data_IF_529927467990
#
_entry.id   IF_529927467990
#
_cell.length_a   1.000
_cell.length_b   1.000
_cell.length_c   1.000
_cell.angle_alpha   90.00
_cell.angle_beta   90.00
_cell.angle_gamma   90.00
#
_symmetry.space_group_name_H-M   'P 1'
#
loop_
_entity.id
_entity.type
_entity.pdbx_description
1 polymer ?
#
# COMPACT_ATOMS: atom_id res chain seq x y z
N UNK A 1 -68.60 -47.65 5.43
CA UNK A 1 -67.14 -47.89 5.41
C UNK A 1 -66.56 -46.95 4.66
N UNK A 2 -65.75 -45.89 5.07
CA UNK A 2 -65.49 -44.80 4.32
C UNK A 2 -64.13 -45.27 3.72
N UNK A 3 -63.82 -46.20 2.43
CA UNK A 3 -62.45 -46.19 1.94
C UNK A 3 -61.25 -45.21 1.66
N UNK A 4 -60.71 -44.57 2.29
CA UNK A 4 -59.66 -43.71 2.40
C UNK A 4 -59.05 -44.25 1.16
N UNK A 5 -58.94 -43.59 -0.18
CA UNK A 5 -57.77 -44.02 -1.15
C UNK A 5 -56.43 -43.57 -0.84
N UNK A 6 -55.86 -43.69 -0.33
CA UNK A 6 -54.45 -43.14 -0.04
C UNK A 6 -53.54 -43.03 -1.79
N UNK A 7 -53.57 -41.39 -2.48
CA UNK A 7 -53.32 -41.48 -3.28
C UNK A 7 -51.59 -41.15 -3.65
N UNK A 8 -50.69 -41.72 -3.28
CA UNK A 8 -49.44 -41.24 -3.21
C UNK A 8 -49.08 -41.26 -4.75
N UNK A 9 -49.04 -39.99 -5.52
CA UNK A 9 -48.53 -39.84 -6.26
C UNK A 9 -46.65 -39.78 -6.01
N UNK A 10 -46.14 -40.13 -6.60
CA UNK A 10 -44.56 -40.35 -6.65
C UNK A 10 -43.85 -39.07 -7.69
N UNK A 11 -43.42 -38.52 -7.10
CA UNK A 11 -42.76 -37.43 -8.86
C UNK A 11 -41.23 -38.05 -8.45
N UNK A 12 -40.75 -38.90 -9.72
CA UNK A 12 -39.38 -39.03 -9.45
C UNK A 12 -38.74 -38.17 -10.59
N UNK A 13 -37.74 -37.84 -10.07
CA UNK A 13 -36.78 -36.65 -11.11
C UNK A 13 -37.02 -35.38 -10.97
N UNK A 14 -37.47 -34.63 -10.01
CA UNK A 14 -38.39 -33.27 -9.44
C UNK A 14 -37.26 -32.41 -9.56
N UNK A 15 -36.60 -33.20 -8.33
CA UNK A 15 -35.26 -31.89 -7.90
C UNK A 15 -34.22 -32.68 -8.44
N UNK A 16 -33.51 -31.69 -9.33
CA UNK A 16 -31.94 -31.61 -9.53
C UNK A 16 -31.26 -30.82 -8.16
N UNK A 17 -30.37 -31.58 -7.64
CA UNK A 17 -28.93 -30.87 -6.92
C UNK A 17 -27.79 -30.88 -7.88
N UNK A 18 -27.38 -29.84 -7.34
CA UNK A 18 -26.07 -29.75 -8.56
C UNK A 18 -24.88 -29.46 -7.22
N UNK A 19 -23.66 -29.69 -7.25
CA UNK A 19 -22.60 -29.31 -6.75
C UNK A 19 -22.48 -27.52 -6.88
N UNK A 20 -22.51 -26.84 -5.80
CA UNK A 20 -21.61 -25.44 -5.72
C UNK A 20 -20.52 -25.15 -6.74
N UNK A 21 -19.90 -24.54 -7.60
CA UNK A 21 -18.21 -24.28 -7.87
C UNK A 21 -17.49 -23.82 -5.77
N UNK A 22 -16.09 -24.14 -5.83
CA UNK A 22 -15.64 -23.82 -4.75
C UNK A 22 -14.84 -22.76 -5.65
N UNK A 23 -14.88 -21.48 -4.82
CA UNK A 23 -14.51 -20.16 -5.41
C UNK A 23 -13.39 -20.12 -4.77
N UNK A 24 -12.10 -19.56 -5.76
CA UNK A 24 -10.74 -19.78 -5.02
C UNK A 24 -9.81 -18.92 -5.59
N UNK A 25 -9.05 -17.75 -5.56
CA UNK A 25 -8.35 -16.91 -6.46
C UNK A 25 -6.88 -16.60 -5.83
N UNK A 26 -5.96 -16.49 -6.62
CA UNK A 26 -4.21 -16.25 -6.21
C UNK A 26 -4.02 -14.80 -6.82
N UNK A 27 -3.34 -13.79 -6.05
CA UNK A 27 -2.61 -12.56 -6.65
C UNK A 27 -1.37 -12.99 -7.50
N UNK A 28 -1.16 -12.80 -7.90
CA UNK A 28 0.12 -13.23 -8.79
C UNK A 28 1.12 -12.09 -9.23
N UNK A 29 0.92 -10.42 -8.55
CA UNK A 29 1.84 -9.43 -8.61
C UNK A 29 2.05 -9.53 -6.89
N UNK A 30 2.84 -8.02 -6.61
CA UNK A 30 2.75 -7.55 -5.24
C UNK A 30 1.56 -7.02 -4.95
N UNK A 31 1.04 -7.67 -3.64
CA UNK A 31 0.02 -7.26 -2.72
C UNK A 31 0.28 -6.18 -2.01
N UNK A 32 1.26 -5.47 -1.84
CA UNK A 32 1.28 -3.97 -1.27
C UNK A 32 2.47 -3.23 -2.22
N UNK A 33 2.19 -2.19 -1.48
CA UNK A 33 3.54 -0.62 -2.25
C UNK A 33 2.27 0.28 -2.95
N UNK A 34 3.43 1.02 -3.31
CA UNK A 34 2.70 2.22 -3.35
C UNK A 34 1.74 2.79 -4.13
N UNK A 35 0.48 3.82 -3.94
CA UNK A 35 -0.17 4.43 -4.90
C UNK A 35 -0.04 5.33 -6.41
N UNK A 36 -0.07 4.94 -7.80
CA UNK A 36 -1.15 3.41 -7.79
C UNK A 36 -0.80 2.41 -7.79
N UNK A 37 -1.23 1.08 -7.69
CA UNK A 37 -0.54 -0.42 -7.14
C UNK A 37 -1.42 -1.31 -8.16
N UNK A 38 -1.13 -1.01 -9.37
CA UNK A 38 -1.20 -2.24 -10.43
C UNK A 38 -1.19 -3.91 -10.00
N UNK A 39 -2.18 -4.75 -9.94
CA UNK A 39 -2.28 -6.06 -9.20
C UNK A 39 -3.42 -6.72 -10.00
N UNK A 40 -2.68 -7.80 -9.72
CA UNK A 40 -3.13 -9.04 -10.96
C UNK A 40 -3.27 -10.37 -10.68
N UNK A 41 -4.88 -10.45 -10.80
CA UNK A 41 -5.75 -11.27 -9.81
C UNK A 41 -6.01 -12.93 -11.07
N UNK A 42 -5.77 -13.94 -10.41
CA UNK A 42 -6.05 -15.10 -11.38
C UNK A 42 -6.84 -15.92 -10.57
N UNK A 43 -8.47 -16.41 -11.39
CA UNK A 43 -8.98 -17.15 -10.90
C UNK A 43 -8.83 -18.98 -10.79
N UNK A 44 -8.53 -19.20 -9.65
CA UNK A 44 -8.25 -20.99 -9.47
C UNK A 44 -9.51 -21.85 -9.40
N UNK A 45 -10.58 -21.00 -9.56
CA UNK A 45 -11.96 -21.74 -8.82
C UNK A 45 -12.00 -23.50 -9.19
N UNK A 46 -12.86 -23.97 -8.30
CA UNK A 46 -12.90 -25.21 -9.09
C UNK A 46 -14.70 -25.66 -9.14
N UNK A 47 -14.84 -26.58 -10.22
CA UNK A 47 -16.16 -26.78 -10.55
C UNK A 47 -16.11 -27.96 -10.94
N UNK A 48 -17.05 -28.93 -11.26
CA UNK A 48 -17.81 -30.23 -11.75
C UNK A 48 -18.25 -29.68 -13.33
N UNK A 49 -18.65 -28.09 -13.79
CA UNK A 49 -19.28 -27.71 -14.74
C UNK A 49 -18.06 -26.11 -15.07
N UNK A 50 -18.90 -25.77 -16.44
CA UNK A 50 -18.33 -24.53 -16.68
C UNK A 50 -18.53 -23.38 -15.62
N UNK A 51 -17.64 -22.01 -15.33
CA UNK A 51 -17.56 -21.18 -14.34
C UNK A 51 -18.07 -20.33 -16.36
N UNK A 52 -19.10 -19.73 -15.65
CA UNK A 52 -19.93 -18.79 -16.75
C UNK A 52 -20.16 -17.09 -16.59
N UNK A 53 -19.69 -16.94 -14.81
CA UNK A 53 -19.52 -15.24 -14.37
C UNK A 53 -18.44 -15.55 -13.22
N UNK A 54 -18.05 -13.93 -13.27
CA UNK A 54 -17.11 -13.72 -12.32
C UNK A 54 -17.52 -12.37 -11.63
N UNK A 55 -17.70 -12.11 -10.60
CA UNK A 55 -18.03 -10.94 -10.02
C UNK A 55 -16.63 -10.57 -8.60
N UNK A 56 -15.71 -9.90 -8.99
CA UNK A 56 -14.78 -9.00 -8.08
C UNK A 56 -15.04 -8.15 -7.87
N UNK A 57 -14.68 -8.01 -6.25
CA UNK A 57 -14.97 -7.00 -5.28
C UNK A 57 -13.79 -6.74 -5.01
N UNK A 58 -12.96 -5.34 -5.01
CA UNK A 58 -11.66 -5.20 -4.64
C UNK A 58 -11.65 -4.40 -3.36
N UNK A 59 -12.18 -4.13 -2.86
CA UNK A 59 -12.80 -3.43 -1.62
C UNK A 59 -12.37 -2.47 -1.20
N UNK A 60 -12.24 -1.55 -2.41
CA UNK A 60 -12.33 0.26 -2.49
C UNK A 60 -13.09 0.52 -3.13
N UNK A 61 -14.37 0.14 -3.45
CA UNK A 61 -15.68 0.08 -4.32
C UNK A 61 -15.26 -0.33 -6.08
N UNK A 62 -14.05 -0.97 -6.46
CA UNK A 62 -14.20 -1.04 -7.79
C UNK A 62 -14.76 -3.00 -7.95
N UNK A 63 -14.74 -3.06 -8.98
CA UNK A 63 -15.31 -4.24 -9.63
C UNK A 63 -14.51 -4.28 -10.85
N UNK A 64 -15.47 -5.75 -10.83
CA UNK A 64 -14.41 -6.47 -12.24
C UNK A 64 -15.84 -8.11 -12.57
N UNK A 65 -15.89 -7.87 -14.04
CA UNK A 65 -16.67 -9.43 -14.58
C UNK A 65 -15.58 -10.10 -15.74
N UNK A 66 -13.98 -9.79 -15.16
CA UNK A 66 -13.52 -10.56 -16.61
C UNK A 66 -12.91 -11.91 -15.13
N UNK A 67 -12.87 -13.08 -15.84
CA UNK A 67 -12.06 -14.11 -15.19
C UNK A 67 -10.65 -13.40 -14.46
N UNK A 68 -9.88 -13.24 -14.96
CA UNK A 68 -8.31 -12.74 -14.31
C UNK A 68 -8.03 -11.21 -14.70
N UNK A 69 -8.61 -10.38 -13.82
CA UNK A 69 -8.20 -8.98 -14.15
C UNK A 69 -7.08 -8.56 -13.43
N UNK A 70 -6.86 -7.22 -13.88
CA UNK A 70 -5.87 -6.38 -13.50
C UNK A 70 -6.52 -5.21 -12.93
N UNK A 71 -6.19 -5.06 -11.99
CA UNK A 71 -6.82 -3.99 -11.14
C UNK A 71 -5.85 -2.74 -10.27
N UNK A 72 -6.22 -1.46 -10.95
CA UNK A 72 -4.94 -0.25 -10.18
C UNK A 72 -5.55 0.47 -9.10
N UNK A 73 -4.86 0.10 -7.82
CA UNK A 73 -5.26 0.91 -6.59
C UNK A 73 -5.43 2.28 -6.62
N UNK A 74 -6.03 3.17 -6.74
CA UNK A 74 -5.43 4.60 -7.11
C UNK A 74 -5.64 5.08 -5.77
N UNK A 75 -5.85 4.86 -4.05
CA UNK A 75 -6.16 5.40 -3.13
C UNK A 75 -5.30 4.16 -1.98
N UNK A 76 -4.84 4.79 -1.23
CA UNK A 76 -4.22 4.23 -0.19
C UNK A 76 -5.30 3.59 0.72
N UNK A 77 -4.49 2.78 1.33
CA UNK A 77 -5.58 1.96 2.26
C UNK A 77 -5.45 0.13 2.57
N UNK A 78 -6.00 -0.21 3.19
CA UNK A 78 -5.77 -1.45 3.26
C UNK A 78 -7.39 -2.67 2.86
N UNK A 79 -6.93 -3.42 1.77
CA UNK A 79 -7.98 -3.67 1.06
C UNK A 79 -8.13 -5.30 1.06
N UNK A 80 -9.66 -5.69 1.29
CA UNK A 80 -9.92 -7.13 1.07
C UNK A 80 -11.16 -7.49 0.19
N UNK A 81 -10.53 -8.32 -0.75
CA UNK A 81 -10.65 -8.78 -2.16
C UNK A 81 -11.62 -10.18 -2.14
N UNK A 82 -12.76 -10.24 -2.90
CA UNK A 82 -13.42 -11.27 -3.32
C UNK A 82 -13.93 -11.20 -4.42
N UNK A 83 -14.18 -13.12 -5.04
CA UNK A 83 -14.92 -13.04 -6.19
C UNK A 83 -16.20 -14.63 -5.31
N UNK A 84 -16.56 -14.05 -6.21
CA UNK A 84 -17.93 -15.12 -6.64
C UNK A 84 -18.02 -15.44 -7.64
N UNK A 85 -17.95 -16.55 -8.56
CA UNK A 85 -18.31 -17.40 -9.54
C UNK A 85 -19.49 -17.92 -9.43
N UNK A 86 -20.35 -18.17 -10.47
CA UNK A 86 -21.35 -18.52 -11.27
C UNK A 86 -21.09 -19.74 -11.95
N UNK A 87 -21.44 -20.96 -12.05
CA UNK A 87 -21.58 -22.43 -12.78
C UNK A 87 -22.47 -22.37 -13.89
N UNK A 88 -22.36 -23.12 -14.69
CA UNK A 88 -23.28 -23.35 -15.94
C UNK A 88 -24.85 -23.32 -15.47
N UNK A 89 -25.01 -24.05 -14.39
CA UNK A 89 -26.23 -24.53 -13.27
C UNK A 89 -26.85 -23.25 -12.27
N UNK A 90 -25.96 -22.39 -12.87
CA UNK A 90 -26.54 -20.98 -11.70
C UNK A 90 -26.04 -21.04 -10.16
N UNK A 91 -25.24 -22.30 -9.72
CA UNK A 91 -24.91 -22.20 -8.62
C UNK A 91 -23.71 -21.69 -8.17
N UNK A 92 -23.89 -20.51 -7.05
CA UNK A 92 -22.39 -19.73 -6.90
C UNK A 92 -21.80 -19.99 -5.81
N UNK A 93 -20.35 -19.23 -5.37
CA UNK A 93 -19.57 -19.09 -4.89
C UNK A 93 -18.78 -18.33 -4.39
N UNK A 94 -18.50 -17.94 -3.19
CA UNK A 94 -17.99 -16.67 -2.75
C UNK A 94 -16.46 -17.21 -1.81
N UNK A 95 -15.70 -16.57 -2.41
CA UNK A 95 -13.87 -16.30 -1.83
C UNK A 95 -13.78 -15.23 -0.99
N UNK A 96 -13.19 -14.34 0.13
CA UNK A 96 -12.47 -13.53 0.32
C UNK A 96 -11.35 -14.06 0.97
N UNK A 97 -10.23 -12.59 0.57
CA UNK A 97 -8.72 -12.60 1.44
C UNK A 97 -9.03 -11.68 1.77
N UNK A 98 -9.01 -11.41 3.17
CA UNK A 98 -8.85 -10.36 4.21
C UNK A 98 -8.00 -9.72 4.05
N UNK A 99 -8.06 -8.14 3.92
CA UNK A 99 -6.68 -7.35 4.19
C UNK A 99 -5.79 -7.74 3.19
N UNK A 100 -5.96 -8.29 2.14
CA UNK A 100 -4.88 -9.27 1.09
C UNK A 100 -4.10 -8.07 0.70
N UNK A 101 -4.24 -6.88 0.23
CA UNK A 101 -3.68 -5.75 -0.37
C UNK A 101 -3.38 -4.27 0.43
N UNK A 102 -2.01 -3.83 0.86
CA UNK A 102 -1.86 -3.10 1.22
C UNK A 102 -1.19 -1.46 0.62
N UNK A 103 -2.13 -0.48 0.28
CA UNK A 103 -1.33 -0.14 -0.77
C UNK A 103 -1.44 1.41 -0.06
N UNK A 104 0.03 1.92 -0.03
CA UNK A 104 0.63 3.39 0.71
C UNK A 104 0.42 4.61 -0.12
N UNK A 105 0.72 5.59 0.67
CA UNK A 105 0.76 6.91 0.24
C UNK A 105 1.72 7.46 0.21
N UNK A 106 2.67 7.27 -1.17
CA UNK A 106 3.89 8.15 -0.97
C UNK A 106 4.00 9.37 -0.14
N UNK A 107 5.04 9.36 0.82
CA UNK A 107 5.36 10.28 1.51
C UNK A 107 6.00 11.43 0.36
N UNK A 108 5.67 12.50 1.53
CA UNK A 108 6.79 14.36 0.49
C UNK A 108 7.40 14.54 1.60
N UNK A 109 9.08 13.80 1.47
CA UNK A 109 10.21 14.23 2.55
C UNK A 109 10.40 15.78 2.47
N UNK A 110 10.52 16.42 3.33
CA UNK A 110 10.44 18.12 3.32
C UNK A 110 11.39 18.24 4.67
N UNK A 111 12.18 19.19 4.80
CA UNK A 111 12.17 19.99 6.49
C UNK A 111 13.11 21.59 6.46
N UNK A 112 13.36 22.20 7.46
CA UNK A 112 14.06 23.20 7.89
C UNK A 112 14.98 22.96 8.97
N UNK A 113 16.31 23.76 9.11
CA UNK A 113 16.93 24.30 10.09
C UNK A 113 16.53 25.52 10.88
N UNK A 114 16.59 25.23 11.91
CA UNK A 114 16.83 26.90 12.71
C UNK A 114 18.08 27.39 12.35
N UNK A 115 19.04 27.29 11.87
CA UNK A 115 20.13 27.54 11.73
C UNK A 115 20.63 26.78 10.48
N UNK A 116 21.18 28.01 9.19
CA UNK A 116 21.51 27.14 8.20
C UNK A 116 23.27 27.53 8.19
N UNK A 117 23.59 29.01 9.28
CA UNK A 117 24.52 29.70 8.75
C UNK A 117 25.18 30.14 10.30
N UNK A 118 26.26 30.05 10.76
CA UNK A 118 26.51 30.33 12.22
C UNK A 118 28.37 30.57 11.62
N UNK A 119 29.02 32.01 12.21
CA UNK A 119 30.76 32.16 12.23
C UNK A 119 31.11 30.97 13.82
N UNK A 120 30.04 30.34 13.99
CA UNK A 120 31.06 29.70 15.35
C UNK A 120 31.90 28.43 15.10
N UNK A 121 32.84 28.00 15.87
CA UNK A 121 33.70 26.71 15.60
C UNK A 121 32.96 25.76 15.65
N UNK A 122 31.76 25.56 16.54
CA UNK A 122 30.74 24.32 16.56
C UNK A 122 29.45 25.36 16.98
N UNK A 123 28.27 24.48 16.08
CA UNK A 123 26.87 24.94 16.02
C UNK A 123 25.77 23.55 16.29
N UNK A 124 24.70 23.97 17.42
CA UNK A 124 23.63 22.74 17.69
C UNK A 124 22.62 23.32 16.38
N UNK A 125 22.41 22.66 15.65
CA UNK A 125 21.65 22.79 14.40
C UNK A 125 20.23 21.87 14.97
N UNK A 126 18.63 22.57 14.96
CA UNK A 126 17.51 21.38 15.32
C UNK A 126 16.90 21.94 14.26
N UNK A 127 17.13 20.63 13.51
CA UNK A 127 16.08 20.33 12.53
C UNK A 127 14.39 19.84 12.84
N UNK A 128 13.38 20.77 11.95
CA UNK A 128 12.17 20.37 11.56
C UNK A 128 11.58 19.82 10.59
N UNK A 129 11.05 18.62 10.94
CA UNK A 129 10.82 17.49 9.77
C UNK A 129 9.50 18.37 9.53
N UNK A 130 8.73 18.95 8.05
CA UNK A 130 8.23 19.08 8.02
C UNK A 130 7.31 17.91 6.58
N UNK A 131 7.63 16.85 6.44
CA UNK A 131 7.21 15.77 5.98
C UNK A 131 5.70 15.78 5.63
N UNK A 132 5.74 15.65 4.38
CA UNK A 132 3.73 15.15 4.37
C UNK A 132 3.40 14.22 3.85
N UNK A 133 2.21 13.23 4.61
CA UNK A 133 2.41 11.82 5.00
C UNK A 133 2.94 11.46 6.31
N UNK A 134 2.21 9.83 6.43
CA UNK A 134 2.86 9.02 8.06
C UNK A 134 3.92 8.28 7.27
N UNK A 135 5.34 8.98 8.07
CA UNK A 135 6.79 8.00 7.62
C UNK A 135 7.62 7.74 8.62
N UNK A 136 8.42 7.20 8.18
CA UNK A 136 9.67 6.61 9.01
C UNK A 136 10.48 7.74 8.71
N UNK A 137 11.72 7.89 9.46
CA UNK A 137 12.55 8.87 8.98
C UNK A 137 14.01 8.21 9.00
N UNK A 138 14.61 8.69 8.41
CA UNK A 138 16.14 8.62 8.19
C UNK A 138 17.27 10.09 7.82
N UNK A 139 17.98 10.45 8.98
CA UNK A 139 18.48 11.52 8.81
C UNK A 139 19.94 11.21 8.47
N UNK A 140 20.53 12.32 6.88
CA UNK A 140 22.20 11.86 7.27
C UNK A 140 22.52 13.21 6.94
N UNK A 141 23.26 13.74 8.42
CA UNK A 141 23.79 15.19 8.58
C UNK A 141 24.81 15.51 7.89
N UNK A 142 25.58 14.74 6.91
CA UNK A 142 26.50 15.02 6.07
C UNK A 142 28.04 15.11 6.39
N UNK A 143 28.14 14.68 7.98
CA UNK A 143 29.33 14.42 8.77
C UNK A 143 29.76 13.10 8.93
N UNK A 144 28.74 12.32 8.45
CA UNK A 144 28.45 10.73 8.63
C UNK A 144 27.94 10.76 9.53
N UNK A 145 27.43 11.44 11.01
CA UNK A 145 26.48 10.95 11.46
C UNK A 145 24.67 10.56 11.36
N UNK A 146 24.10 10.26 11.57
CA UNK A 146 22.35 9.58 11.26
C UNK A 146 21.84 9.83 12.54
N UNK A 147 20.53 10.00 11.68
CA UNK A 147 19.75 10.43 13.43
C UNK A 147 17.68 9.61 12.81
N UNK A 148 17.53 9.02 13.30
CA UNK A 148 16.00 8.27 13.09
C UNK A 148 14.68 8.82 14.27
N UNK A 149 15.31 10.03 14.94
CA UNK A 149 14.42 11.20 15.37
C UNK A 149 13.25 11.76 14.50
N UNK A 150 12.18 12.45 14.59
CA UNK A 150 11.23 13.03 13.76
C UNK A 150 11.83 14.56 13.81
N UNK A 151 12.12 15.04 14.98
CA UNK A 151 13.31 16.34 14.75
C UNK A 151 14.24 16.40 15.80
N UNK A 152 15.37 16.34 14.75
CA UNK A 152 16.47 15.67 15.16
C UNK A 152 17.31 17.21 15.95
N UNK A 153 18.26 17.21 16.95
CA UNK A 153 19.07 18.01 16.86
C UNK A 153 20.77 17.61 16.21
N UNK A 154 21.66 18.17 15.81
CA UNK A 154 22.83 18.11 15.53
C UNK A 154 23.93 18.72 16.15
N UNK A 155 25.05 18.37 16.30
CA UNK A 155 26.26 19.74 16.50
C UNK A 155 27.38 19.44 15.68
N UNK A 156 27.24 20.53 14.67
CA UNK A 156 27.81 20.89 13.53
C UNK A 156 29.22 21.42 14.17
N UNK A 157 30.79 21.05 13.71
CA UNK A 157 31.78 21.42 13.87
C UNK A 157 31.99 22.45 12.14
N UNK A 158 33.29 22.99 12.60
CA UNK A 158 33.71 23.80 10.90
C UNK A 158 34.08 23.00 9.69
N UNK A 159 33.01 23.76 9.10
CA UNK A 159 32.72 22.40 7.73
C UNK A 159 31.12 23.10 7.47
N UNK A 160 31.65 22.75 5.56
CA UNK A 160 29.90 22.88 4.96
C UNK A 160 29.11 21.39 4.71
N UNK A 161 27.63 21.74 4.94
CA UNK A 161 27.64 20.13 5.24
C UNK A 161 25.92 19.91 4.63
N UNK A 162 26.14 19.25 3.88
CA UNK A 162 24.93 18.45 2.58
C UNK A 162 23.99 17.96 3.83
N UNK A 163 22.58 18.08 3.75
CA UNK A 163 21.73 17.40 4.64
C UNK A 163 20.90 16.30 3.98
N UNK A 164 20.88 15.32 4.22
CA UNK A 164 19.30 14.52 4.05
C UNK A 164 18.29 14.33 4.55
N UNK A 165 16.99 13.90 4.43
CA UNK A 165 15.92 13.47 5.07
C UNK A 165 15.38 12.35 3.82
N UNK A 166 15.42 11.17 4.50
CA UNK A 166 14.63 9.90 3.89
C UNK A 166 13.35 9.62 4.92
N UNK A 167 12.25 9.77 4.08
CA UNK A 167 10.76 9.46 4.73
C UNK A 167 10.45 7.81 3.93
N UNK A 168 10.09 6.76 4.32
CA UNK A 168 9.68 5.58 4.45
C UNK A 168 8.13 5.36 5.00
N UNK A 169 7.17 4.68 3.96
CA UNK A 169 6.08 4.15 4.54
C UNK A 169 6.35 2.42 3.60
N UNK A 170 5.82 1.37 4.36
CA UNK A 170 6.17 0.48 3.69
C UNK A 170 7.57 0.14 2.69
N UNK A 171 7.03 -0.15 1.25
CA UNK A 171 8.32 -0.27 0.28
C UNK A 171 8.28 1.07 -0.43
N UNK A 172 7.66 2.30 0.53
CA UNK A 172 7.48 3.49 -0.33
C UNK A 172 8.32 4.87 0.10
N UNK A 173 9.41 5.06 -0.57
CA UNK A 173 10.48 6.30 0.25
C UNK A 173 10.77 6.97 -0.98
N UNK A 174 10.59 8.65 -0.33
CA UNK A 174 11.21 9.70 -0.73
C UNK A 174 12.37 10.45 0.00
N UNK A 175 13.16 11.23 -1.09
CA UNK A 175 14.42 11.56 -0.16
C UNK A 175 14.38 13.15 -0.49
N UNK A 176 14.91 13.76 0.45
CA UNK A 176 14.69 15.59 0.20
C UNK A 176 16.15 15.59 0.86
N UNK A 177 17.14 16.35 -0.33
CA UNK A 177 18.19 16.96 0.00
C UNK A 177 18.45 18.42 -0.22
N UNK A 178 19.10 18.75 1.19
CA UNK A 178 19.33 20.14 0.60
C UNK A 178 21.33 19.96 0.52
N UNK A 179 21.58 20.75 -0.23
CA UNK A 179 23.19 20.65 -0.74
C UNK A 179 23.66 21.80 -0.06
N UNK A 180 25.13 21.33 0.74
CA UNK A 180 26.13 22.91 1.48
C UNK A 180 24.72 23.46 1.81
N UNK A 181 23.85 22.98 2.84
CA UNK A 181 22.62 23.75 3.56
C UNK A 181 22.92 24.10 4.97
N UNK A 182 23.78 23.64 5.66
CA UNK A 182 25.07 23.89 6.92
C UNK A 182 26.31 24.36 6.80
N UNK A 183 26.46 25.95 6.93
CA UNK A 183 28.03 26.35 7.01
C UNK A 183 27.88 27.14 8.13
N UNK A 184 29.41 26.00 8.80
CA UNK A 184 29.89 26.66 10.74
C UNK A 184 31.09 27.29 9.97
N UNK A 185 31.43 28.12 10.68
CA UNK A 185 32.78 29.00 10.71
C UNK A 185 33.12 29.34 9.35
N UNK A 186 32.49 30.17 8.52
CA UNK A 186 32.65 30.98 7.30
C UNK A 186 33.35 32.33 7.91
N UNK A 187 34.77 32.12 7.62
CA UNK A 187 35.66 33.73 7.87
C UNK A 187 34.87 34.71 6.68
N UNK A 188 34.52 36.05 7.41
CA UNK A 188 34.24 36.55 6.53
C UNK A 188 35.36 37.13 5.69
N UNK A 189 35.75 36.97 4.68
CA UNK A 189 36.73 37.27 3.64
C UNK A 189 36.44 39.18 3.36
N UNK A 190 37.37 39.22 4.54
CA UNK A 190 37.62 40.91 4.30
C UNK A 190 38.56 40.86 3.16
N UNK A 191 37.84 41.10 1.82
CA UNK A 191 38.58 41.56 0.50
C UNK A 191 38.62 43.17 0.73
N UNK A 192 38.75 44.20 1.26
CA UNK A 192 39.15 45.53 1.53
C UNK A 192 40.58 45.61 1.35
N UNK A 193 40.63 45.66 -0.04
CA UNK A 193 41.71 46.86 -0.56
C UNK A 193 41.65 47.96 -1.02
#
# INVERSE_FOLDING_TARGET
>A
SNSITNDSKSYNGLINVFNSPISEFTINSLANGCMPLLVDFEDISLTNNSIVNWQWDFGDGGASSFQNPIYDYTSDGNFSVSLIVTDANGCQSLSTQLNSIDVYKMPVANFLADISFSCNQTELVTFTNNTLGLANYSWIFGDGITSNLVNPSHNYALGVYSVSLIANVGTCIDTFVRNNYIEIGAELNSDFI
#
